data_IF_194341931788
#
_entry.id   IF_194341931788
#
_cell.length_a   1.000
_cell.length_b   1.000
_cell.length_c   1.000
_cell.angle_alpha   90.00
_cell.angle_beta   90.00
_cell.angle_gamma   90.00
#
_symmetry.space_group_name_H-M   'P 1'
#
loop_
_entity.id
_entity.type
_entity.pdbx_description
1 polymer ?
#
# COMPACT_ATOMS: atom_id res chain seq x y z
N UNK A 1 -0.41 3.62 -28.96
CA UNK A 1 -1.33 3.64 -27.43
C UNK A 1 0.04 4.56 -26.82
N UNK A 2 -0.37 5.82 -25.95
CA UNK A 2 0.16 6.66 -25.36
C UNK A 2 -0.82 6.83 -23.66
N UNK A 3 0.23 5.78 -22.87
CA UNK A 3 -0.13 5.66 -21.56
C UNK A 3 1.05 6.93 -20.85
N UNK A 4 -0.17 7.83 -20.01
CA UNK A 4 0.26 8.85 -19.25
C UNK A 4 1.39 8.31 -18.41
N UNK A 5 2.38 9.12 -18.68
CA UNK A 5 4.14 9.04 -17.78
C UNK A 5 3.85 9.91 -16.55
N UNK A 6 3.63 9.47 -15.47
CA UNK A 6 3.83 10.01 -14.31
C UNK A 6 5.51 10.33 -13.87
N UNK A 7 5.32 12.05 -14.07
CA UNK A 7 7.38 12.35 -13.57
C UNK A 7 6.92 13.55 -12.65
N UNK A 8 7.92 13.51 -11.61
CA UNK A 8 8.23 14.86 -10.95
C UNK A 8 8.87 16.05 -11.58
N UNK A 9 8.60 17.27 -11.28
CA UNK A 9 8.86 18.51 -12.37
C UNK A 9 11.03 18.32 -12.30
N UNK A 10 11.31 18.24 -13.22
CA UNK A 10 12.57 18.43 -13.95
C UNK A 10 13.25 16.79 -13.88
N UNK A 11 12.55 16.00 -13.62
CA UNK A 11 12.63 14.51 -13.70
C UNK A 11 12.07 13.45 -14.99
N UNK A 12 11.93 14.08 -16.32
CA UNK A 12 11.42 13.76 -17.41
C UNK A 12 12.17 12.51 -17.77
N UNK A 13 12.19 11.27 -17.58
CA UNK A 13 12.98 10.25 -18.61
C UNK A 13 13.03 10.37 -19.90
N UNK A 14 13.97 9.79 -20.48
CA UNK A 14 14.25 9.46 -21.84
C UNK A 14 13.23 8.86 -22.36
N UNK A 15 12.68 9.20 -23.72
CA UNK A 15 11.70 8.84 -24.49
C UNK A 15 11.16 7.76 -24.93
N UNK A 16 12.22 6.76 -25.09
CA UNK A 16 12.15 5.25 -24.90
C UNK A 16 12.33 4.38 -23.22
N UNK A 17 11.88 5.08 -22.40
CA UNK A 17 12.03 4.03 -21.06
C UNK A 17 10.45 4.82 -20.33
N UNK A 18 9.22 4.10 -20.98
CA UNK A 18 8.18 3.98 -20.48
C UNK A 18 7.89 3.24 -18.95
N UNK A 19 8.43 4.13 -18.38
CA UNK A 19 8.18 3.65 -16.82
C UNK A 19 6.82 3.80 -16.46
N UNK A 20 6.25 3.06 -16.04
CA UNK A 20 4.70 2.64 -15.69
C UNK A 20 4.31 2.86 -14.36
N UNK A 21 3.76 3.98 -14.08
CA UNK A 21 3.51 4.38 -12.70
C UNK A 21 1.70 4.41 -11.93
N UNK A 22 2.22 3.81 -10.92
CA UNK A 22 0.58 3.63 -10.34
C UNK A 22 -0.32 4.35 -9.24
N UNK A 23 -0.90 4.72 -8.95
CA UNK A 23 -1.63 5.03 -7.82
C UNK A 23 -2.16 4.18 -6.78
N UNK A 24 -1.61 3.63 -5.63
CA UNK A 24 -1.73 2.89 -4.77
C UNK A 24 -2.92 3.55 -3.46
N UNK A 25 -4.20 3.14 -3.13
CA UNK A 25 -4.75 3.11 -1.33
C UNK A 25 -3.82 2.50 -0.99
N UNK A 26 -3.15 2.69 0.17
CA UNK A 26 -2.91 1.71 0.90
C UNK A 26 -3.26 1.64 2.31
N UNK A 27 -4.87 1.49 2.25
CA UNK A 27 -5.76 1.53 3.44
C UNK A 27 -5.46 0.87 4.74
N UNK A 28 -6.40 0.92 5.80
CA UNK A 28 -5.97 -0.03 6.73
C UNK A 28 -6.67 -1.14 6.38
N UNK A 29 -8.05 -1.54 6.27
CA UNK A 29 -8.68 -2.52 6.16
C UNK A 29 -8.83 -3.15 5.15
N UNK A 30 -8.80 -2.37 4.15
CA UNK A 30 -8.90 -2.93 2.07
C UNK A 30 -7.69 -1.63 1.44
N UNK A 31 -7.14 -2.10 0.39
CA UNK A 31 -6.22 -1.41 -0.72
C UNK A 31 -6.50 -1.58 -1.95
N UNK A 32 -6.44 -0.77 -2.43
CA UNK A 32 -6.63 -0.98 -4.22
C UNK A 32 -5.27 -0.53 -4.93
N UNK A 33 -5.54 -0.43 -6.70
CA UNK A 33 -4.64 -0.25 -7.07
C UNK A 33 -5.24 0.73 -8.75
N UNK A 34 -4.84 1.78 -8.73
CA UNK A 34 -5.09 2.47 -10.11
C UNK A 34 -4.28 2.82 -11.04
N UNK A 35 -4.19 2.94 -12.33
CA UNK A 35 -3.29 3.56 -13.38
C UNK A 35 -3.99 4.39 -14.12
N UNK A 36 -3.50 5.52 -14.87
CA UNK A 36 -4.48 6.26 -15.79
C UNK A 36 -4.08 5.74 -17.25
N UNK A 37 -5.10 5.68 -17.90
CA UNK A 37 -4.59 5.82 -19.51
C UNK A 37 -5.13 6.28 -20.14
N UNK A 38 -4.96 7.28 -21.11
CA UNK A 38 -5.74 7.85 -21.92
C UNK A 38 -6.37 9.66 -21.54
N UNK A 39 -5.57 9.40 -19.80
CA UNK A 39 -6.45 10.71 -19.49
C UNK A 39 -7.69 10.33 -18.54
N UNK A 40 -8.06 9.00 -18.82
CA UNK A 40 -8.96 8.40 -17.27
C UNK A 40 -8.43 7.77 -16.53
N UNK A 41 -9.08 7.40 -15.22
CA UNK A 41 -8.41 6.76 -14.17
C UNK A 41 -9.25 5.45 -14.39
N UNK A 42 -8.49 4.12 -13.84
CA UNK A 42 -9.30 3.31 -13.92
C UNK A 42 -8.45 2.58 -12.78
N UNK A 43 -9.20 1.82 -12.23
CA UNK A 43 -9.02 0.70 -11.10
C UNK A 43 -8.72 -0.53 -11.87
N UNK A 44 -7.59 -1.05 -11.15
CA UNK A 44 -6.71 -2.33 -11.91
C UNK A 44 -7.24 -3.76 -10.79
N UNK A 45 -8.38 -4.48 -11.57
CA UNK A 45 -8.72 -5.49 -10.76
C UNK A 45 -8.01 -6.58 -11.22
N UNK A 46 -8.05 -7.94 -9.87
CA UNK A 46 -7.35 -9.09 -9.49
C UNK A 46 -8.12 -10.24 -10.99
N UNK A 47 -7.77 -11.69 -11.25
CA UNK A 47 -8.14 -12.54 -11.66
C UNK A 47 -9.98 -12.69 -11.63
N UNK A 48 -10.17 -12.61 -10.72
CA UNK A 48 -11.38 -12.50 -10.14
C UNK A 48 -12.57 -11.47 -10.52
N UNK A 49 -11.86 -9.99 -11.10
CA UNK A 49 -12.65 -9.08 -11.54
C UNK A 49 -12.68 -8.14 -9.97
N UNK A 50 -12.24 -8.31 -8.80
CA UNK A 50 -12.07 -7.65 -7.76
C UNK A 50 -11.02 -6.94 -7.87
N UNK A 51 -11.51 -5.41 -7.43
CA UNK A 51 -11.22 -4.01 -7.57
C UNK A 51 -10.34 -3.54 -6.11
N UNK A 52 -11.14 -4.09 -4.67
CA UNK A 52 -10.59 -4.10 -3.48
C UNK A 52 -9.86 -5.26 -3.10
N UNK A 53 -8.84 -5.36 -2.54
CA UNK A 53 -8.22 -6.11 -1.87
C UNK A 53 -8.48 -5.69 -0.02
N UNK A 54 -8.42 -7.17 0.53
CA UNK A 54 -8.28 -6.93 2.22
C UNK A 54 -7.06 -6.65 2.86
N UNK A 55 -6.44 -5.61 3.50
CA UNK A 55 -4.99 -5.43 3.94
C UNK A 55 -4.57 -6.68 5.18
N UNK A 56 -4.86 -7.18 4.59
CA UNK A 56 -4.19 -8.85 5.76
C UNK A 56 -3.31 -9.37 4.81
N UNK A 57 -2.36 -9.92 6.23
CA UNK A 57 -1.40 -10.59 6.00
C UNK A 57 -1.28 -11.66 6.70
N UNK A 58 -1.30 -13.15 6.47
CA UNK A 58 -0.93 -14.10 6.96
C UNK A 58 0.48 -14.55 6.81
N UNK A 59 1.28 -14.68 7.96
CA UNK A 59 2.77 -14.58 8.07
C UNK A 59 2.88 -16.48 8.58
N UNK A 60 2.50 -17.08 7.63
CA UNK A 60 3.17 -18.40 7.44
C UNK A 60 4.58 -19.82 7.78
N UNK A 61 4.31 -20.46 8.44
CA UNK A 61 5.43 -21.16 8.68
C UNK A 61 6.61 -22.04 7.29
N UNK A 62 5.60 -21.68 6.32
CA UNK A 62 6.78 -21.59 4.74
C UNK A 62 7.35 -20.83 4.56
N UNK A 63 7.69 -19.59 5.34
CA UNK A 63 8.46 -18.05 5.13
C UNK A 63 7.93 -17.69 3.48
N UNK A 64 6.46 -18.23 3.59
CA UNK A 64 5.88 -16.70 2.67
C UNK A 64 4.54 -16.47 3.13
N UNK A 65 4.37 -14.95 2.70
CA UNK A 65 3.35 -13.89 3.12
C UNK A 65 2.01 -14.45 2.19
N UNK A 66 1.13 -14.84 3.05
CA UNK A 66 -0.46 -14.81 2.01
C UNK A 66 -0.99 -13.75 2.70
N UNK A 67 -1.32 -13.10 1.30
CA UNK A 67 -1.97 -11.31 1.35
C UNK A 67 -3.68 -11.26 1.02
N UNK A 68 -3.99 -10.65 1.40
CA UNK A 68 -5.95 -10.07 0.78
C UNK A 68 -6.94 -11.27 1.08
N UNK A 69 -7.57 -11.04 -0.12
CA UNK A 69 -8.73 -12.73 0.59
C UNK A 69 -8.40 -13.54 1.10
N UNK A 70 -6.89 -14.57 0.17
CA UNK A 70 -6.24 -15.57 0.71
C UNK A 70 -5.71 -15.91 2.13
N UNK A 71 -5.74 -14.65 3.06
CA UNK A 71 -5.45 -14.26 4.50
C UNK A 71 -6.54 -14.34 4.79
N UNK A 72 -7.59 -14.00 4.44
CA UNK A 72 -8.81 -13.78 5.58
C UNK A 72 -9.15 -14.89 6.35
N UNK A 73 -9.14 -16.29 5.60
CA UNK A 73 -9.16 -17.07 6.47
C UNK A 73 -8.44 -17.29 7.80
N UNK A 74 -7.76 -17.13 7.50
CA UNK A 74 -6.46 -17.20 8.64
C UNK A 74 -6.41 -16.47 9.85
N UNK A 75 -7.18 -15.40 9.09
CA UNK A 75 -8.10 -14.42 10.84
C UNK A 75 -8.91 -14.88 11.99
N UNK A 76 -9.37 -16.09 11.63
CA UNK A 76 -9.99 -17.21 12.73
C UNK A 76 -9.18 -18.39 12.60
N UNK A 77 -8.53 -18.75 12.05
CA UNK A 77 -7.98 -20.06 12.21
C UNK A 77 -6.57 -19.97 12.55
N UNK A 78 -5.40 -18.88 12.51
CA UNK A 78 -4.78 -18.47 13.51
C UNK A 78 -4.03 -17.11 13.49
N UNK A 79 -5.03 -16.47 14.16
CA UNK A 79 -4.91 -15.11 14.37
C UNK A 79 -4.07 -14.31 15.03
N UNK A 80 -2.80 -14.65 15.60
CA UNK A 80 -1.56 -14.49 16.00
C UNK A 80 -0.56 -14.49 15.27
N UNK A 81 -1.18 -15.13 13.73
CA UNK A 81 0.23 -14.84 12.73
C UNK A 81 -0.59 -13.91 11.65
N UNK A 82 -2.18 -14.00 11.89
CA UNK A 82 -2.51 -12.82 10.89
C UNK A 82 -2.88 -11.79 11.14
N UNK A 83 -2.21 -10.69 10.13
CA UNK A 83 -2.14 -9.51 11.03
C UNK A 83 -3.13 -8.64 9.83
N UNK A 84 -4.01 -8.38 10.53
CA UNK A 84 -5.26 -7.53 9.66
C UNK A 84 -5.01 -5.56 10.44
N UNK A 85 -5.27 -5.00 10.01
CA UNK A 85 -5.05 -3.40 9.99
C UNK A 85 -3.34 -2.59 10.49
N UNK A 86 -2.62 -3.25 9.89
CA UNK A 86 -1.44 -3.19 9.87
C UNK A 86 -1.06 -1.45 9.71
N UNK A 87 -1.75 -0.81 8.67
CA UNK A 87 -1.35 0.42 8.68
C UNK A 87 -1.75 1.14 10.29
N UNK A 88 -2.01 0.53 11.40
CA UNK A 88 -1.71 1.26 12.66
C UNK A 88 -0.90 1.29 13.07
N UNK A 89 0.16 0.53 13.12
CA UNK A 89 1.38 -0.12 13.15
C UNK A 89 2.64 0.87 12.76
N UNK A 90 2.29 1.74 11.79
CA UNK A 90 3.10 2.15 10.82
C UNK A 90 3.97 3.11 11.87
N UNK A 91 5.05 3.10 12.16
CA UNK A 91 5.64 4.11 12.61
C UNK A 91 5.67 3.80 13.90
N UNK A 92 5.50 3.39 14.95
CA UNK A 92 4.96 3.51 16.14
C UNK A 92 5.94 2.30 17.05
N UNK A 93 6.21 3.53 17.89
CA UNK A 93 6.91 2.47 19.04
C UNK A 93 6.09 1.66 19.75
N UNK A 94 6.93 0.70 20.40
CA UNK A 94 6.31 -0.15 21.37
C UNK A 94 5.37 0.08 22.43
N UNK A 95 5.29 0.85 22.90
CA UNK A 95 4.59 1.54 24.12
C UNK A 95 3.06 2.19 23.70
N UNK A 96 3.52 2.57 22.40
CA UNK A 96 1.90 2.98 21.57
C UNK A 96 1.31 1.83 21.40
N UNK A 97 2.03 1.10 20.33
CA UNK A 97 1.55 -0.21 19.98
C UNK A 97 0.46 -1.24 20.52
N UNK A 98 0.81 -1.38 21.71
CA UNK A 98 0.37 -1.97 23.13
C UNK A 98 -0.80 -1.27 23.60
N UNK A 99 -1.39 -0.06 23.45
CA UNK A 99 -2.72 0.35 23.72
C UNK A 99 -3.59 -0.12 23.04
N UNK A 100 -3.23 -0.25 21.22
CA UNK A 100 -4.93 -1.28 21.17
C UNK A 100 -4.89 -2.47 21.68
N UNK A 101 -6.11 -2.65 21.72
CA UNK A 101 -6.89 -3.49 22.36
C UNK A 101 -7.54 -4.35 21.34
N UNK A 102 -7.42 -5.43 22.39
CA UNK A 102 -8.70 -6.81 21.14
C UNK A 102 -7.82 -7.25 19.93
N UNK A 103 -6.34 -6.63 19.85
CA UNK A 103 -5.41 -7.24 19.31
C UNK A 103 -4.84 -8.82 19.45
N UNK A 104 -4.94 -9.94 18.69
CA UNK A 104 -4.49 -11.22 18.87
C UNK A 104 -2.96 -11.39 18.87
N UNK A 105 -2.09 -10.27 18.14
CA UNK A 105 -0.95 -10.09 17.86
C UNK A 105 -0.11 -10.26 19.67
N UNK A 106 1.40 -10.77 19.05
CA UNK A 106 2.39 -11.22 20.17
C UNK A 106 3.70 -9.37 19.63
N UNK A 107 3.11 -8.62 20.22
CA UNK A 107 3.86 -7.65 20.17
C UNK A 107 5.29 -7.48 20.71
N UNK A 108 6.93 -7.23 19.93
CA UNK A 108 7.88 -7.37 20.70
C UNK A 108 8.62 -5.49 20.63
N UNK A 109 8.91 -5.37 21.70
CA UNK A 109 10.17 -3.88 21.49
C UNK A 109 11.29 -3.98 20.82
N UNK A 110 11.36 -3.53 20.22
CA UNK A 110 12.79 -3.09 19.45
C UNK A 110 13.35 -1.50 18.85
N UNK A 111 13.28 -1.23 20.01
CA UNK A 111 14.43 0.22 19.78
C UNK A 111 13.14 1.21 19.99
N UNK A 112 12.97 2.12 18.82
CA UNK A 112 11.89 3.06 18.73
C UNK A 112 10.94 2.29 18.20
N UNK A 113 10.89 1.11 17.75
CA UNK A 113 9.87 0.63 16.72
C UNK A 113 9.47 -0.83 17.94
N UNK A 114 8.11 -1.00 16.69
CA UNK A 114 7.67 -2.27 17.18
C UNK A 114 7.20 -3.38 16.19
N UNK A 115 7.37 -4.32 16.38
CA UNK A 115 7.61 -5.94 16.04
C UNK A 115 6.57 -6.86 16.29
N UNK A 116 5.76 -7.58 15.41
CA UNK A 116 4.98 -8.65 15.28
C UNK A 116 5.57 -9.76 15.58
N UNK A 117 6.01 -10.56 17.01
CA UNK A 117 6.09 -12.06 16.97
C UNK A 117 5.45 -12.94 16.04
N UNK A 118 5.62 -13.57 15.02
CA UNK A 118 5.21 -14.53 14.07
C UNK A 118 5.82 -16.13 13.64
N UNK A 119 4.99 -16.78 13.28
CA UNK A 119 5.73 -18.13 12.98
C UNK A 119 7.24 -17.82 11.50
N UNK A 120 6.96 -16.93 11.16
CA UNK A 120 7.92 -16.50 10.35
C UNK A 120 9.35 -15.82 11.21
N UNK A 121 8.76 -15.70 12.64
CA UNK A 121 10.02 -14.85 13.30
C UNK A 121 9.08 -13.62 13.63
N UNK A 122 10.48 -12.33 14.13
CA UNK A 122 10.26 -11.12 14.18
C UNK A 122 9.54 -10.49 12.76
N UNK A 123 8.50 -9.79 12.70
CA UNK A 123 8.34 -8.84 11.32
C UNK A 123 8.00 -7.86 12.28
N UNK A 124 8.40 -6.19 11.00
CA UNK A 124 7.75 -5.15 11.55
C UNK A 124 6.96 -4.86 10.49
N UNK A 125 5.90 -3.91 10.73
CA UNK A 125 4.69 -3.41 10.09
C UNK A 125 5.14 -3.13 8.84
N UNK A 126 6.52 -2.33 8.77
CA UNK A 126 7.18 -2.29 7.16
C UNK A 126 6.85 -3.70 6.27
N UNK A 127 7.56 -4.74 7.13
CA UNK A 127 7.62 -5.38 6.12
C UNK A 127 6.74 -6.28 5.73
N UNK A 128 5.33 -6.13 6.61
CA UNK A 128 3.88 -7.18 6.68
C UNK A 128 3.37 -5.98 5.69
N UNK A 129 3.62 -4.64 5.74
CA UNK A 129 3.01 -3.47 4.76
C UNK A 129 3.41 -4.07 2.80
N UNK A 130 4.95 -4.42 3.11
CA UNK A 130 5.43 -4.81 1.87
C UNK A 130 4.76 -5.73 1.35
N UNK A 131 4.29 -6.56 1.95
CA UNK A 131 3.76 -7.76 1.15
C UNK A 131 2.09 -7.26 0.70
N UNK A 132 1.50 -6.40 1.21
CA UNK A 132 0.45 -5.73 0.73
C UNK A 132 0.76 -4.88 -0.75
N UNK A 133 1.58 -4.19 -0.70
CA UNK A 133 2.27 -3.68 -1.47
C UNK A 133 2.86 -4.12 -3.01
N UNK A 134 3.25 -5.32 -2.94
CA UNK A 134 3.83 -6.18 -3.59
C UNK A 134 2.66 -7.32 -4.77
N UNK A 135 1.72 -7.49 -3.81
CA UNK A 135 0.31 -7.67 -4.43
C UNK A 135 -0.24 -6.98 -5.29
N UNK A 136 -0.16 -5.85 -4.71
CA UNK A 136 -0.61 -4.50 -5.99
C UNK A 136 -0.03 -4.19 -7.02
N UNK A 137 1.18 -4.16 -6.60
CA UNK A 137 2.14 -4.42 -7.51
C UNK A 137 2.33 -5.39 -8.82
N UNK A 138 1.98 -6.72 -8.49
CA UNK A 138 2.12 -7.89 -9.03
C UNK A 138 0.53 -7.50 -10.06
N UNK A 139 -0.48 -7.39 -9.25
CA UNK A 139 -1.69 -6.84 -10.25
C UNK A 139 -1.54 -6.17 -11.16
N UNK A 140 -1.17 -4.78 -10.72
CA UNK A 140 -1.06 -4.02 -11.55
C UNK A 140 0.04 -3.99 -13.09
N UNK A 141 0.86 -5.00 -12.49
CA UNK A 141 1.74 -5.62 -13.47
C UNK A 141 1.46 -6.83 -14.81
N UNK A 142 0.58 -7.32 -14.05
CA UNK A 142 -0.38 -8.47 -14.96
C UNK A 142 -1.07 -7.21 -15.93
N UNK A 143 -2.14 -6.93 -15.05
CA UNK A 143 -3.57 -5.55 -15.50
C UNK A 143 -2.71 -4.64 -17.48
N UNK A 144 -1.34 -4.06 -16.84
CA UNK A 144 -0.55 -3.21 -17.77
C UNK A 144 -0.13 -3.89 -18.65
N UNK A 145 0.77 -5.09 -18.74
CA UNK A 145 1.88 -6.32 -19.43
C UNK A 145 3.13 -5.29 -19.59
N UNK A 146 3.34 -4.71 -17.85
CA UNK A 146 4.88 -4.61 -17.77
C UNK A 146 5.12 -4.18 -16.83
N UNK A 147 6.67 -4.07 -16.54
CA UNK A 147 7.07 -3.98 -15.29
C UNK A 147 6.44 -2.73 -14.60
N UNK A 148 6.33 -2.68 -13.51
CA UNK A 148 5.69 -1.50 -12.77
C UNK A 148 6.83 -0.91 -12.00
N UNK A 149 7.37 0.02 -11.71
CA UNK A 149 8.49 0.58 -10.88
C UNK A 149 7.91 1.95 -9.68
N UNK A 150 7.04 2.43 -10.23
CA UNK A 150 6.75 4.17 -9.95
C UNK A 150 5.44 3.71 -9.26
N UNK A 151 5.32 4.19 -8.23
CA UNK A 151 3.80 4.53 -7.31
C UNK A 151 3.92 5.81 -6.99
N UNK A 152 2.72 6.23 -6.32
CA UNK A 152 1.79 7.07 -5.87
C UNK A 152 1.28 6.36 -4.98
N UNK A 153 1.31 6.44 -3.68
CA UNK A 153 0.90 6.10 -2.35
C UNK A 153 0.24 6.81 -1.11
N UNK A 154 -0.78 6.31 -1.20
CA UNK A 154 -1.86 7.34 0.06
C UNK A 154 -0.91 7.25 1.09
N UNK A 155 -1.38 8.11 2.23
CA UNK A 155 -1.08 8.24 3.66
C UNK A 155 -2.30 9.11 4.32
N UNK A 156 -2.96 8.68 5.11
CA UNK A 156 -3.74 9.74 6.27
C UNK A 156 -2.60 11.15 6.66
N UNK A 157 -3.34 12.01 6.21
CA UNK A 157 -3.24 13.75 6.53
C UNK A 157 -2.49 13.86 7.73
N UNK A 158 -2.82 13.17 8.81
CA UNK A 158 -2.08 13.32 10.29
C UNK A 158 -1.15 12.33 10.05
N UNK A 159 -0.60 11.71 9.64
CA UNK A 159 0.59 11.10 9.32
C UNK A 159 1.79 12.05 9.82
N UNK A 160 2.50 11.90 10.66
CA UNK A 160 4.39 12.17 10.67
C UNK A 160 5.13 11.89 10.02
N UNK A 161 6.55 12.61 10.26
CA UNK A 161 7.43 12.04 9.66
C UNK A 161 7.65 10.38 9.56
N UNK A 162 7.69 10.07 10.85
CA UNK A 162 8.55 8.64 10.86
C UNK A 162 7.02 7.80 10.58
N UNK A 163 5.91 7.50 9.85
CA UNK A 163 4.79 7.60 9.76
C UNK A 163 5.08 6.88 8.22
N UNK A 164 5.04 8.15 7.75
CA UNK A 164 5.53 8.70 6.10
C UNK A 164 6.80 7.61 5.30
N UNK A 165 7.93 7.72 6.72
CA UNK A 165 8.86 7.45 6.43
C UNK A 165 9.02 5.34 5.85
N UNK A 166 8.31 5.20 6.92
CA UNK A 166 7.77 3.63 7.09
C UNK A 166 7.01 3.24 5.60
N UNK A 167 5.89 4.19 5.25
CA UNK A 167 5.39 4.12 3.87
C UNK A 167 6.13 3.46 3.35
N UNK A 168 7.26 4.59 2.86
CA UNK A 168 8.29 4.34 1.77
C UNK A 168 9.27 3.48 2.07
N UNK A 169 9.21 2.95 3.22
CA UNK A 169 10.48 2.04 3.10
C UNK A 169 9.79 0.74 3.15
N UNK A 170 8.23 0.50 3.16
CA UNK A 170 7.37 -0.77 2.53
C UNK A 170 7.49 -0.76 1.29
N UNK A 171 7.06 0.36 0.58
CA UNK A 171 7.08 0.69 -0.95
C UNK A 171 8.62 0.33 -1.44
N UNK A 172 9.97 0.24 -0.62
CA UNK A 172 11.41 -0.34 -1.39
C UNK A 172 11.20 -1.27 -1.25
N UNK A 173 10.84 -1.78 -0.27
CA UNK A 173 10.99 -3.63 0.22
C UNK A 173 9.95 -4.32 -0.74
N UNK A 174 8.74 -4.09 -1.24
CA UNK A 174 7.93 -4.24 -2.46
C UNK A 174 8.39 -4.13 -3.68
N UNK A 175 9.79 -2.78 -4.11
CA UNK A 175 9.93 -2.81 -5.23
C UNK A 175 9.16 -1.91 -6.00
N UNK A 176 9.07 -1.15 -5.58
CA UNK A 176 8.53 0.29 -5.77
C UNK A 176 9.25 1.28 -5.21
N UNK A 177 9.57 2.10 -6.80
CA UNK A 177 10.17 3.44 -6.07
C UNK A 177 8.84 4.41 -5.99
N UNK A 178 9.01 5.64 -4.73
CA UNK A 178 7.93 6.12 -4.37
C UNK A 178 8.16 7.75 -4.63
N UNK A 179 7.13 7.76 -5.75
CA UNK A 179 7.72 9.22 -5.97
C UNK A 179 6.76 10.23 -5.55
N UNK A 180 5.55 9.85 -5.34
CA UNK A 180 4.98 10.65 -3.88
C UNK A 180 4.36 10.05 -2.94
N UNK A 181 3.97 10.50 -1.70
CA UNK A 181 3.71 10.36 -0.72
C UNK A 181 2.38 11.71 -0.78
N UNK A 182 1.15 11.04 -0.92
CA UNK A 182 -0.38 11.89 -1.46
C UNK A 182 -1.18 11.59 0.28
N UNK A 183 -1.68 12.76 0.72
CA UNK A 183 -2.87 12.64 1.44
C UNK A 183 -3.76 12.02 1.14
N UNK A 184 -4.49 11.09 2.00
CA UNK A 184 -5.52 10.68 1.29
C UNK A 184 -6.97 11.35 1.62
N UNK A 185 -7.37 12.32 1.84
CA UNK A 185 -8.19 13.39 1.25
C UNK A 185 -8.31 14.44 0.27
N UNK A 186 -6.69 14.37 -0.16
CA UNK A 186 -6.53 14.92 -1.26
C UNK A 186 -6.58 14.40 -2.35
N UNK A 187 -6.15 13.27 -2.17
CA UNK A 187 -6.58 11.94 -3.59
C UNK A 187 -7.86 12.05 -3.71
N UNK A 188 -8.81 11.67 -2.53
CA UNK A 188 -10.54 11.81 -2.36
C UNK A 188 -10.73 13.17 -3.45
N UNK A 189 -10.92 14.35 -2.94
CA UNK A 189 -10.70 15.43 -3.49
C UNK A 189 -10.76 15.50 -5.23
N UNK A 190 -8.86 15.13 -5.53
CA UNK A 190 -8.83 15.13 -6.75
C UNK A 190 -10.10 14.19 -7.78
N UNK A 191 -10.18 12.88 -7.31
CA UNK A 191 -10.95 11.60 -8.26
C UNK A 191 -12.34 12.79 -7.85
N UNK A 192 -12.48 13.35 -6.82
CA UNK A 192 -14.35 14.37 -7.49
C UNK A 192 -14.10 15.03 -7.95
N UNK A 193 -12.95 16.26 -8.37
CA UNK A 193 -12.90 17.04 -9.16
C UNK A 193 -13.03 16.63 -10.62
N UNK A 194 -11.98 15.73 -10.89
CA UNK A 194 -12.18 14.58 -12.11
C UNK A 194 -13.18 14.16 -12.80
N UNK A 195 -13.65 13.38 -11.67
CA UNK A 195 -15.27 13.06 -12.02
C UNK A 195 -16.49 13.76 -12.39
N UNK A 196 -16.17 14.93 -11.62
CA UNK A 196 -17.35 15.75 -11.80
C UNK A 196 -17.12 17.13 -13.04
N UNK A 197 -16.15 17.00 -13.59
CA UNK A 197 -15.87 17.24 -14.83
C UNK A 197 -15.74 19.16 -14.53
N UNK A 198 -15.96 19.48 -13.45
CA UNK A 198 -15.59 20.84 -12.95
C UNK A 198 -14.55 21.52 -13.17
N UNK A 199 -14.05 22.37 -13.93
CA UNK A 199 -13.12 23.15 -13.74
C UNK A 199 -13.37 24.38 -13.02
N UNK A 200 -13.14 24.61 -11.83
CA UNK A 200 -13.19 25.86 -11.37
C UNK A 200 -13.42 25.99 -9.57
N UNK A 201 -12.57 26.97 -9.54
CA UNK A 201 -12.30 27.16 -8.10
C UNK A 201 -13.77 27.43 -7.46
N UNK A 202 -13.15 26.74 -6.08
CA UNK A 202 -14.13 26.57 -5.21
C UNK A 202 -13.74 28.10 -3.81
N UNK A 203 -14.09 28.96 -4.21
CA UNK A 203 -13.96 30.18 -3.29
C UNK A 203 -14.58 30.16 -2.36
#
# INVERSE_FOLDING_TARGET
MALLQISEPGQSSAPHEHKLAIGIDLGTTNSLVASVKSGTSTILTDENNEAIMPSVVHCGKDNKLTVGCEACPYAKTDPTNTIVSVKRFMGLGYKEAKEFKNCPYQLVENGNNVLFHTAMGDLSAVQISSGILASLKCRAEQSLGGDVVDAVITVPAYFNDSQRQATKDAAKLSGLNTLRLLNEPTAAAVAYGLESGKEGIHA
#
